data_IF_683854720979
#
_entry.id   IF_683854720979
#
_cell.length_a   1.000
_cell.length_b   1.000
_cell.length_c   1.000
_cell.angle_alpha   90.00
_cell.angle_beta   90.00
_cell.angle_gamma   90.00
#
_symmetry.space_group_name_H-M   'P 1'
#
loop_
_entity.id
_entity.type
_entity.pdbx_description
1 polymer ?
#
# COMPACT_ATOMS: atom_id res chain seq x y z
N UNK A 1 2.01 20.46 14.05
CA UNK A 1 1.43 21.62 13.75
C UNK A 1 0.34 22.30 14.71
N UNK A 2 0.08 23.49 14.88
CA UNK A 2 -0.79 24.45 15.19
C UNK A 2 -1.51 24.33 14.54
N UNK A 3 -3.34 24.03 14.83
CA UNK A 3 -4.35 23.86 13.77
C UNK A 3 -5.07 23.30 14.65
N UNK A 4 -6.71 24.12 15.08
CA UNK A 4 -7.77 22.88 15.30
C UNK A 4 -8.62 22.34 14.97
N UNK A 5 -8.40 22.55 13.11
CA UNK A 5 -9.26 22.26 12.33
C UNK A 5 -8.32 22.56 10.41
N UNK A 6 -8.90 21.75 9.51
CA UNK A 6 -8.46 22.21 8.62
C UNK A 6 -9.22 23.42 7.83
N UNK A 7 -9.80 24.21 8.47
CA UNK A 7 -9.87 26.17 8.25
C UNK A 7 -8.18 27.19 8.70
N UNK A 8 -7.69 25.81 9.07
CA UNK A 8 -6.80 26.71 10.17
C UNK A 8 -5.08 26.29 8.58
N UNK A 9 -5.22 25.67 8.07
CA UNK A 9 -4.40 25.16 6.99
C UNK A 9 -4.07 26.51 5.80
N UNK A 10 -2.51 27.16 6.13
CA UNK A 10 -2.19 27.74 5.06
C UNK A 10 -1.93 27.22 4.05
N UNK A 11 -2.99 27.67 2.68
CA UNK A 11 -2.28 27.30 1.10
C UNK A 11 -0.79 27.76 0.89
N UNK A 12 -0.08 26.90 0.45
CA UNK A 12 1.26 27.21 0.10
C UNK A 12 1.48 27.91 -1.35
N UNK A 13 0.97 27.23 -2.10
CA UNK A 13 0.94 27.00 -3.68
C UNK A 13 -0.28 26.38 -4.75
N UNK A 14 -0.48 27.17 -5.28
CA UNK A 14 -1.73 26.30 -6.47
C UNK A 14 -0.55 26.19 -7.77
N UNK A 15 -0.96 25.07 -7.94
CA UNK A 15 -0.93 24.47 -9.61
C UNK A 15 -0.82 25.30 -10.13
N UNK A 16 -0.53 26.57 -11.32
CA UNK A 16 -1.23 27.25 -12.12
C UNK A 16 -1.40 26.35 -13.16
N UNK A 17 -0.70 25.48 -13.80
CA UNK A 17 -1.07 24.61 -15.33
C UNK A 17 -2.42 23.72 -15.12
N UNK A 18 -2.79 23.92 -14.78
CA UNK A 18 -4.18 22.80 -13.92
C UNK A 18 -5.32 24.32 -14.25
N UNK A 19 -5.74 24.39 -15.29
CA UNK A 19 -7.11 25.08 -15.40
C UNK A 19 -8.38 24.62 -14.95
N UNK A 20 -8.38 23.18 -14.16
CA UNK A 20 -9.43 22.32 -13.72
C UNK A 20 -10.58 23.07 -13.51
N UNK A 21 -10.79 24.13 -13.44
CA UNK A 21 -12.21 24.67 -13.10
C UNK A 21 -12.68 24.94 -14.38
N UNK A 22 -12.14 24.63 -15.82
CA UNK A 22 -12.49 24.66 -17.31
C UNK A 22 -12.67 23.41 -17.75
N UNK A 23 -12.37 22.43 -17.06
CA UNK A 23 -12.40 21.05 -17.63
C UNK A 23 -13.96 20.69 -16.83
N UNK A 24 -14.45 20.38 -18.12
CA UNK A 24 -16.07 19.76 -18.15
C UNK A 24 -15.59 18.90 -17.19
N UNK A 25 -15.78 18.67 -15.68
CA UNK A 25 -15.48 17.25 -15.46
C UNK A 25 -16.74 16.44 -15.12
N UNK A 26 -18.14 16.66 -15.90
CA UNK A 26 -18.66 15.91 -16.19
C UNK A 26 -18.66 14.63 -17.24
N UNK A 27 -17.72 14.69 -17.60
CA UNK A 27 -17.27 13.52 -18.65
C UNK A 27 -16.36 12.86 -18.66
N UNK A 28 -15.26 12.42 -17.35
CA UNK A 28 -14.25 11.72 -16.70
C UNK A 28 -15.25 10.40 -16.51
N UNK A 29 -14.42 9.30 -17.05
CA UNK A 29 -14.83 8.46 -16.39
C UNK A 29 -13.90 7.53 -15.49
N UNK A 30 -14.35 6.99 -14.57
CA UNK A 30 -14.09 6.75 -13.31
C UNK A 30 -13.04 5.36 -13.95
N UNK A 31 -11.54 5.22 -13.31
CA UNK A 31 -11.12 3.94 -13.49
C UNK A 31 -11.49 2.75 -13.45
N UNK A 32 -12.10 2.26 -12.74
CA UNK A 32 -13.05 0.82 -12.65
C UNK A 32 -14.21 0.58 -13.95
N UNK A 33 -14.66 1.45 -14.41
CA UNK A 33 -15.31 1.74 -15.18
C UNK A 33 -14.25 1.58 -16.74
N UNK A 34 -13.04 2.09 -16.85
CA UNK A 34 -12.73 2.18 -18.20
C UNK A 34 -11.77 0.78 -17.58
N UNK A 35 -11.35 0.07 -16.99
CA UNK A 35 -11.18 -1.36 -16.72
C UNK A 35 -12.27 -2.24 -16.89
N UNK A 36 -13.27 -2.21 -16.75
CA UNK A 36 -14.71 -2.78 -17.07
C UNK A 36 -15.11 -2.90 -18.26
N UNK A 37 -14.82 -1.97 -18.92
CA UNK A 37 -15.04 -1.29 -20.59
C UNK A 37 -14.21 -2.08 -21.40
N UNK A 38 -12.51 -2.59 -21.47
CA UNK A 38 -11.95 -2.87 -21.56
C UNK A 38 -11.63 -4.24 -21.51
N UNK A 39 -12.22 -4.27 -20.50
CA UNK A 39 -12.32 -5.90 -20.09
C UNK A 39 -11.17 -6.66 -19.28
N UNK A 40 -10.69 -5.84 -18.43
CA UNK A 40 -9.07 -6.16 -17.95
C UNK A 40 -9.05 -6.13 -16.43
N UNK A 41 -10.57 -5.53 -15.62
CA UNK A 41 -10.92 -5.65 -14.67
C UNK A 41 -12.36 -6.11 -14.56
N UNK A 42 -12.06 -7.15 -13.19
CA UNK A 42 -13.12 -7.55 -12.33
C UNK A 42 -13.41 -7.46 -11.56
N UNK A 43 -14.17 -6.70 -10.41
CA UNK A 43 -14.28 -6.36 -8.81
C UNK A 43 -15.67 -7.92 -8.84
N UNK A 44 -16.65 -7.73 -9.68
CA UNK A 44 -17.77 -8.61 -9.07
C UNK A 44 -17.17 -9.79 -9.39
N UNK A 45 -16.21 -10.55 -10.01
CA UNK A 45 -16.12 -12.24 -9.79
C UNK A 45 -14.82 -11.93 -8.47
N UNK A 46 -14.35 -10.85 -8.28
CA UNK A 46 -12.84 -10.68 -7.39
C UNK A 46 -14.25 -11.04 -5.74
N UNK A 47 -15.45 -10.34 -5.78
CA UNK A 47 -16.39 -10.06 -4.69
C UNK A 47 -17.14 -11.85 -4.33
N UNK A 48 -17.01 -12.44 -5.80
CA UNK A 48 -17.27 -14.00 -5.81
C UNK A 48 -16.28 -14.92 -5.15
N UNK A 49 -15.20 -15.06 -4.95
CA UNK A 49 -13.97 -15.21 -4.73
C UNK A 49 -13.47 -15.16 -3.52
N UNK A 50 -13.83 -14.02 -3.19
CA UNK A 50 -13.11 -13.35 -1.58
C UNK A 50 -14.54 -12.39 -1.13
N UNK A 51 -14.23 -10.96 -0.85
CA UNK A 51 -15.36 -10.28 -1.04
C UNK A 51 -15.23 -8.94 -1.49
N UNK A 52 -16.23 -8.03 -1.23
CA UNK A 52 -15.85 -6.80 -1.15
C UNK A 52 -14.59 -6.07 -1.20
N UNK A 53 -13.69 -5.16 -1.93
CA UNK A 53 -12.39 -4.59 -1.93
C UNK A 53 -11.08 -5.52 -2.35
N UNK A 54 -11.31 -6.80 -2.79
CA UNK A 54 -10.64 -7.38 -3.84
C UNK A 54 -10.98 -7.06 -4.99
N UNK A 55 -9.70 -7.43 -6.11
CA UNK A 55 -9.85 -7.10 -7.60
C UNK A 55 -8.81 -7.98 -8.54
N UNK A 56 -9.96 -8.35 -9.62
CA UNK A 56 -9.08 -9.21 -10.47
C UNK A 56 -8.61 -8.13 -11.57
N UNK A 57 -7.41 -8.34 -11.79
CA UNK A 57 -6.54 -7.91 -13.34
C UNK A 57 -6.70 -8.83 -14.57
N UNK A 58 -6.83 -8.40 -15.54
CA UNK A 58 -6.72 -9.46 -16.33
C UNK A 58 -5.64 -8.46 -17.78
N UNK A 59 -5.00 -9.87 -18.23
CA UNK A 59 -4.63 -9.77 -19.62
C UNK A 59 -3.42 -8.74 -19.67
N UNK A 60 -3.35 -7.71 -20.22
CA UNK A 60 -2.50 -6.63 -20.52
C UNK A 60 -2.55 -5.46 -19.17
N UNK A 61 -3.81 -5.47 -18.50
CA UNK A 61 -3.56 -4.87 -17.05
C UNK A 61 -2.62 -5.43 -16.06
N UNK A 62 -2.55 -6.83 -15.84
CA UNK A 62 -2.28 -7.54 -14.73
C UNK A 62 -0.83 -7.29 -15.50
N UNK A 63 -0.55 -7.59 -16.68
CA UNK A 63 1.11 -7.36 -16.97
C UNK A 63 1.53 -5.75 -16.79
N UNK A 64 0.91 -4.81 -16.77
CA UNK A 64 1.25 -3.34 -16.88
C UNK A 64 1.77 -3.52 -14.96
N UNK A 65 0.54 -3.72 -14.19
CA UNK A 65 0.76 -4.24 -12.87
C UNK A 65 2.18 -4.37 -12.29
N UNK A 66 2.10 -6.00 -12.78
CA UNK A 66 3.76 -6.30 -12.98
C UNK A 66 5.13 -5.82 -13.14
N UNK A 67 4.64 -5.04 -14.22
CA UNK A 67 5.68 -4.36 -14.79
C UNK A 67 5.99 -3.22 -13.97
N UNK A 68 4.86 -2.31 -13.43
CA UNK A 68 5.20 -1.47 -12.64
C UNK A 68 5.94 -1.52 -10.98
N UNK A 69 5.87 -2.69 -10.71
CA UNK A 69 6.36 -3.34 -9.28
C UNK A 69 7.63 -3.84 -9.78
N UNK A 70 8.09 -4.16 -11.11
CA UNK A 70 9.49 -4.36 -11.11
C UNK A 70 10.31 -3.18 -11.43
N UNK A 71 9.65 -2.03 -12.59
CA UNK A 71 9.89 -0.63 -12.83
C UNK A 71 10.62 -0.39 -11.22
N UNK A 72 9.66 -0.03 -10.72
CA UNK A 72 10.22 0.59 -9.34
C UNK A 72 10.66 -0.01 -8.58
N UNK A 73 10.83 -1.42 -8.23
CA UNK A 73 12.20 -2.23 -7.53
C UNK A 73 13.09 -1.98 -8.07
N UNK A 74 13.44 -2.01 -9.03
CA UNK A 74 14.29 -2.04 -10.25
C UNK A 74 15.41 -0.85 -10.09
N UNK A 75 14.57 0.54 -10.30
CA UNK A 75 15.14 1.57 -10.06
C UNK A 75 15.58 1.76 -8.64
N UNK A 76 14.99 1.36 -7.75
CA UNK A 76 15.58 2.11 -6.22
C UNK A 76 17.07 0.66 -5.95
N UNK A 77 17.04 -0.65 -6.37
CA UNK A 77 17.95 -0.97 -6.48
C UNK A 77 19.41 -0.51 -7.36
N UNK A 78 18.75 -0.10 -8.89
CA UNK A 78 20.37 -0.04 -9.39
C UNK A 78 20.68 2.01 -9.43
N UNK A 79 19.61 2.32 -9.09
CA UNK A 79 19.90 4.22 -9.22
C UNK A 79 20.09 4.12 -7.90
N UNK A 80 19.25 4.00 -6.65
CA UNK A 80 19.65 4.65 -5.41
C UNK A 80 20.17 3.58 -4.28
N UNK A 81 20.66 2.56 -5.00
CA UNK A 81 21.80 1.90 -3.51
C UNK A 81 20.76 1.02 -2.48
N UNK A 82 19.57 0.88 -2.80
CA UNK A 82 18.76 0.24 -2.11
C UNK A 82 18.98 -1.52 -2.11
N UNK A 83 18.98 -2.28 -1.14
CA UNK A 83 19.21 -3.76 -1.26
C UNK A 83 18.08 -4.58 -1.55
N UNK A 84 17.98 -5.66 -2.53
CA UNK A 84 16.22 -5.92 -2.30
C UNK A 84 16.55 -7.38 -0.82
N UNK A 85 15.04 -7.07 -0.23
CA UNK A 85 14.99 -8.27 0.37
C UNK A 85 13.80 -8.97 0.35
N UNK A 86 13.73 -10.05 0.40
CA UNK A 86 12.53 -11.21 0.12
C UNK A 86 11.91 -11.14 1.72
N UNK A 87 10.57 -10.31 1.95
CA UNK A 87 10.32 -10.88 3.42
C UNK A 87 9.37 -11.59 3.69
N UNK A 88 9.33 -12.49 4.77
CA UNK A 88 7.96 -12.90 5.35
C UNK A 88 6.93 -12.17 4.93
N UNK A 89 6.12 -12.56 4.99
CA UNK A 89 4.43 -12.27 4.68
C UNK A 89 3.48 -12.46 5.66
N UNK A 90 3.32 -12.94 6.75
CA UNK A 90 3.10 -13.44 8.22
C UNK A 90 4.06 -13.63 8.77
N UNK A 91 4.02 -12.30 9.85
CA UNK A 91 4.56 -12.28 11.48
C UNK A 91 4.07 -12.43 12.54
N UNK A 92 4.76 -12.39 13.14
CA UNK A 92 4.39 -11.59 14.84
C UNK A 92 3.76 -10.71 15.47
N UNK A 93 3.28 -10.47 16.84
CA UNK A 93 2.47 -9.63 17.47
C UNK A 93 3.94 -8.71 17.83
N UNK A 94 4.98 -9.40 17.98
CA UNK A 94 6.64 -8.35 18.59
C UNK A 94 6.70 -7.84 17.58
N UNK A 95 6.95 -7.87 16.27
CA UNK A 95 7.27 -7.27 15.13
C UNK A 95 6.74 -6.04 15.01
N UNK A 96 5.01 -5.84 14.71
CA UNK A 96 4.29 -4.94 14.92
C UNK A 96 4.14 -4.08 16.03
N UNK A 97 4.40 -4.77 16.93
CA UNK A 97 4.44 -3.48 18.21
C UNK A 97 5.75 -2.87 18.17
N UNK A 98 6.95 -3.47 17.50
CA UNK A 98 7.91 -2.88 17.34
C UNK A 98 7.93 -1.70 15.81
N UNK A 99 6.89 -1.86 15.47
CA UNK A 99 6.86 -0.80 14.19
C UNK A 99 5.78 0.49 14.48
N UNK A 100 4.91 -0.07 15.94
CA UNK A 100 3.82 0.62 16.36
C UNK A 100 2.14 0.43 15.62
N UNK A 101 2.36 -0.58 14.81
CA UNK A 101 0.98 -1.05 14.01
C UNK A 101 0.22 -1.19 15.71
N UNK A 102 0.73 -2.25 16.44
CA UNK A 102 0.00 -2.33 17.51
C UNK A 102 0.40 -1.70 18.88
N UNK A 103 -0.14 -1.12 19.55
CA UNK A 103 -2.27 -1.84 19.74
C UNK A 103 -3.13 -1.28 18.86
N UNK A 104 -2.07 -0.54 18.31
CA UNK A 104 -3.17 1.15 17.92
C UNK A 104 -4.21 1.02 16.38
N UNK A 105 -3.48 -0.35 15.84
CA UNK A 105 -4.06 -0.28 14.72
C UNK A 105 -4.57 -2.09 14.38
N UNK A 106 -5.17 -2.49 15.28
CA UNK A 106 -5.29 -4.04 15.63
C UNK A 106 -6.56 -4.17 14.92
N UNK A 107 -7.56 -3.30 14.83
CA UNK A 107 -8.55 -3.63 14.05
C UNK A 107 -8.47 -3.65 12.65
N UNK A 108 -7.51 -2.73 11.91
CA UNK A 108 -6.80 -3.00 10.42
C UNK A 108 -5.68 -4.00 10.01
N UNK A 109 -5.80 -5.09 11.06
CA UNK A 109 -4.80 -6.16 11.01
C UNK A 109 -5.93 -7.38 10.90
N UNK A 110 -5.00 -8.57 9.94
CA UNK A 110 -5.92 -9.34 9.74
C UNK A 110 -5.13 -10.59 10.04
N UNK A 111 -5.57 -11.23 11.32
CA UNK A 111 -4.85 -12.10 12.55
C UNK A 111 -5.36 -13.48 12.12
N UNK A 112 -4.23 -14.50 12.33
CA UNK A 112 -4.39 -15.55 11.65
C UNK A 112 -5.35 -16.87 12.62
N UNK A 113 -6.58 -17.31 12.10
CA UNK A 113 -7.55 -17.67 13.28
C UNK A 113 -6.98 -19.07 14.19
N UNK A 114 -5.87 -19.70 13.25
CA UNK A 114 -5.74 -20.68 13.89
C UNK A 114 -3.90 -20.98 14.14
N UNK A 115 -3.27 -19.54 14.34
CA UNK A 115 -1.96 -19.26 14.81
C UNK A 115 -2.19 -18.13 15.96
N UNK A 116 -1.92 -17.97 17.31
CA UNK A 116 -2.22 -17.28 18.06
C UNK A 116 -1.12 -16.40 17.94
N UNK A 117 -1.04 -14.52 17.82
CA UNK A 117 0.24 -14.19 18.02
C UNK A 117 0.59 -13.69 16.18
N UNK A 118 -0.26 -14.23 15.50
CA UNK A 118 0.50 -14.07 13.68
C UNK A 118 -0.23 -13.53 12.91
N UNK A 119 -0.06 -12.62 11.84
CA UNK A 119 -0.80 -11.40 11.46
C UNK A 119 -0.26 -12.00 10.33
N UNK A 120 -1.27 -11.41 8.82
CA UNK A 120 -0.60 -11.00 7.38
C UNK A 120 0.07 -9.06 7.85
N UNK A 121 1.23 -9.34 6.61
CA UNK A 121 1.76 -7.93 6.72
C UNK A 121 1.00 -6.94 6.27
N UNK A 122 0.94 -5.57 6.98
CA UNK A 122 -0.41 -4.50 6.34
C UNK A 122 0.95 -3.79 5.66
N UNK A 123 2.71 -3.71 5.68
CA UNK A 123 3.29 -2.66 4.98
C UNK A 123 5.18 -4.12 5.23
N UNK A 124 5.50 -4.55 4.12
CA UNK A 124 7.21 -4.68 4.47
C UNK A 124 7.82 -4.00 5.52
N UNK A 125 7.52 -2.63 5.60
CA UNK A 125 7.92 -1.72 6.57
C UNK A 125 7.73 -2.58 7.73
N UNK A 126 6.93 -3.34 8.39
CA UNK A 126 7.02 -4.18 9.54
C UNK A 126 8.33 -5.16 9.88
N UNK A 127 8.74 -6.37 8.64
CA UNK A 127 9.72 -7.24 8.76
C UNK A 127 11.05 -6.61 8.36
N UNK A 128 11.29 -5.56 7.51
CA UNK A 128 12.29 -5.11 7.35
C UNK A 128 12.84 -4.07 8.16
N UNK A 129 12.22 -3.31 9.12
CA UNK A 129 12.74 -2.64 10.40
C UNK A 129 12.51 -3.57 11.13
N UNK A 130 12.28 -4.66 11.70
CA UNK A 130 12.89 -5.80 12.44
C UNK A 130 13.78 -6.66 11.93
N UNK A 131 14.46 -6.59 11.04
CA UNK A 131 15.83 -7.12 10.88
C UNK A 131 16.91 -6.58 11.65
N UNK A 132 16.96 -5.39 12.25
CA UNK A 132 17.58 -4.90 13.13
C UNK A 132 17.09 -4.63 14.50
N UNK A 133 16.08 -5.13 14.91
CA UNK A 133 15.58 -5.53 16.29
C UNK A 133 16.55 -6.06 17.16
N UNK A 134 16.71 -5.08 18.05
CA UNK A 134 17.78 -5.29 19.10
C UNK A 134 19.68 -5.84 18.65
N UNK A 135 19.56 -4.69 17.40
CA UNK A 135 20.76 -4.66 17.06
C UNK A 135 21.77 -3.37 17.56
N UNK A 136 23.26 -3.41 17.73
CA UNK A 136 23.76 -1.94 17.94
C UNK A 136 24.38 -2.14 16.63
N UNK A 137 24.49 -0.72 15.96
CA UNK A 137 25.38 -0.78 15.17
C UNK A 137 26.68 0.34 15.40
N UNK A 138 27.86 -0.15 14.71
CA UNK A 138 28.75 0.79 14.85
C UNK A 138 28.63 2.23 13.35
N UNK A 139 29.25 3.06 13.81
CA UNK A 139 28.96 4.43 12.99
C UNK A 139 29.47 4.20 11.22
N UNK A 140 30.40 3.07 11.50
CA UNK A 140 30.71 2.81 9.94
C UNK A 140 29.74 1.96 9.19
N UNK A 141 28.94 1.66 9.97
CA UNK A 141 27.81 0.48 9.27
C UNK A 141 26.03 1.22 8.22
N UNK A 142 26.59 2.20 8.64
CA UNK A 142 25.39 3.53 8.55
C UNK A 142 25.93 4.23 7.08
N UNK A 143 24.90 4.15 6.42
CA UNK A 143 23.47 4.16 5.72
C UNK A 143 23.63 2.82 5.50
N UNK A 144 22.04 2.04 5.76
CA UNK A 144 21.68 0.42 5.77
C UNK A 144 20.77 1.49 4.44
N UNK A 145 20.33 0.74 3.42
CA UNK A 145 18.91 0.93 2.74
C UNK A 145 18.46 -0.18 2.41
N UNK A 146 17.24 -0.48 2.88
CA UNK A 146 16.32 -1.85 2.17
C UNK A 146 15.48 -1.76 1.49
N UNK A 147 14.84 -2.62 0.68
CA UNK A 147 13.75 -2.40 -0.29
C UNK A 147 13.04 -3.58 -0.47
N UNK A 148 11.43 -3.79 -0.61
CA UNK A 148 11.18 -5.06 -0.82
C UNK A 148 9.88 -4.26 -1.60
N UNK A 149 9.62 -5.72 -2.97
CA UNK A 149 7.97 -5.54 -2.99
C UNK A 149 7.71 -6.57 -2.55
N UNK A 150 6.32 -6.53 -2.31
CA UNK A 150 5.17 -7.34 -1.59
C UNK A 150 4.08 -7.23 -1.65
N UNK A 151 2.96 -8.39 -1.06
CA UNK A 151 1.64 -8.11 -0.70
C UNK A 151 1.86 -7.45 0.42
N UNK A 152 0.83 -6.73 0.52
CA UNK A 152 0.24 -5.79 1.79
C UNK A 152 -0.78 -6.19 1.66
N UNK A 153 -1.39 -6.29 3.41
CA UNK A 153 -3.41 -6.91 3.74
C UNK A 153 -3.26 -5.82 4.84
N UNK A 154 -4.44 -5.25 4.45
CA UNK A 154 -5.46 -4.72 5.26
C UNK A 154 -6.74 -4.35 5.44
N UNK A 155 -7.33 -5.08 6.35
CA UNK A 155 -8.70 -5.03 6.99
C UNK A 155 -9.44 -3.57 6.70
N UNK A 156 -8.91 -2.13 6.41
CA UNK A 156 -9.17 -0.97 6.46
C UNK A 156 -10.72 -0.56 7.12
N UNK A 157 -10.75 -0.97 8.43
CA UNK A 157 -12.02 -1.33 9.26
C UNK A 157 -13.01 0.51 9.40
N UNK A 158 -12.04 1.16 9.44
CA UNK A 158 -12.47 2.62 9.25
C UNK A 158 -12.40 3.19 8.10
N UNK A 159 -12.83 2.78 7.32
CA UNK A 159 -12.82 3.29 5.58
C UNK A 159 -14.20 3.09 5.00
N UNK A 160 -15.22 4.30 4.87
CA UNK A 160 -16.22 4.49 4.32
C UNK A 160 -16.31 5.09 2.67
N UNK A 161 -17.44 5.30 2.56
CA UNK A 161 -17.77 6.12 1.46
C UNK A 161 -16.53 5.75 -0.07
N UNK A 162 -16.71 7.14 -0.80
CA UNK A 162 -16.11 7.02 -2.20
C UNK A 162 -14.95 5.97 -2.11
N UNK A 163 -14.08 6.06 -1.45
CA UNK A 163 -12.44 5.27 -0.83
C UNK A 163 -12.27 4.16 -1.42
N UNK A 164 -13.88 3.23 -1.13
CA UNK A 164 -14.35 1.64 -1.21
C UNK A 164 -14.59 1.34 -2.60
N UNK A 165 -14.65 2.24 -3.41
CA UNK A 165 -14.59 1.88 -4.91
C UNK A 165 -13.52 1.76 -5.69
N UNK A 166 -13.62 0.77 -6.66
CA UNK A 166 -12.13 0.50 -7.59
C UNK A 166 -11.30 0.23 -6.77
N UNK A 167 -9.77 0.62 -7.44
CA UNK A 167 -8.65 0.34 -6.57
C UNK A 167 -8.08 1.04 -5.55
N UNK A 168 -8.91 1.66 -5.12
CA UNK A 168 -8.53 3.41 -3.91
C UNK A 168 -8.11 2.33 -2.73
N UNK A 169 -9.07 1.88 -2.22
CA UNK A 169 -8.58 1.20 -1.23
C UNK A 169 -9.15 -0.98 -0.91
N UNK A 170 -8.27 -1.52 -0.83
CA UNK A 170 -7.88 -2.67 -0.88
C UNK A 170 -7.58 -3.39 0.25
N UNK A 171 -8.23 -4.50 0.35
CA UNK A 171 -7.80 -5.38 1.32
C UNK A 171 -6.23 -6.21 1.01
N UNK A 172 -6.11 -6.64 -0.89
CA UNK A 172 -4.87 -7.04 -0.51
C UNK A 172 -4.16 -5.93 -1.76
N UNK A 173 -3.16 -6.04 -1.85
CA UNK A 173 -2.08 -4.30 -2.47
C UNK A 173 -0.80 -5.04 -2.51
N UNK A 174 -0.29 -4.91 -3.71
CA UNK A 174 1.60 -4.68 -3.60
C UNK A 174 2.05 -3.54 -3.43
N UNK A 175 3.24 -3.24 -3.04
CA UNK A 175 3.72 -2.64 -2.77
C UNK A 175 5.36 -2.17 -2.54
N UNK A 176 5.88 -1.60 -2.79
CA UNK A 176 7.73 -1.29 -2.74
C UNK A 176 7.71 -0.66 -1.85
N UNK A 177 8.43 -0.93 -0.80
CA UNK A 177 8.69 -0.24 0.23
C UNK A 177 10.11 0.25 0.53
N UNK A 178 10.89 1.28 1.24
CA UNK A 178 11.64 1.27 1.09
C UNK A 178 12.42 1.74 2.79
#
# INVERSE_FOLDING_TARGET
PQGNSEKDNKIIKYSNDLNLEKSNTKNFIDHSEIGKLLGLYDQDIASKISSSRFSLLFGGLAQLHRALGSFMIDTHINSHGYTEVNVPLIINSDSLTGTGQLPKFKDDLFELKNKEDFFLIPTAEVPLTNIFRNKVFEEGDLPIKYTSLSCCFRSEAGSYGKDTKGLIRQHQFEKVEL
#
